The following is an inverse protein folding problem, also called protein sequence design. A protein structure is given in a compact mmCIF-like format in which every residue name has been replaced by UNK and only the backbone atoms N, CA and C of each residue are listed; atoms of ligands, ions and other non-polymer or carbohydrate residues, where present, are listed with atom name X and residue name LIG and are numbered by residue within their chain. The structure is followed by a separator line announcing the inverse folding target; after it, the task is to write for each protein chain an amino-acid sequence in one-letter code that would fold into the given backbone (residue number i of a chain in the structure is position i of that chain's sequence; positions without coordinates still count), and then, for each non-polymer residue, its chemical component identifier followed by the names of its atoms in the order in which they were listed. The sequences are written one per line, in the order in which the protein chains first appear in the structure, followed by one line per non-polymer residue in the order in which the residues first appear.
data_IF_952175253790
#
_entry.id   IF_952175253790
#
_cell.length_a   1.000
_cell.length_b   1.000
_cell.length_c   1.000
_cell.angle_alpha   90.00
_cell.angle_beta   90.00
_cell.angle_gamma   90.00
#
_symmetry.space_group_name_H-M   'P 1'
#
loop_
_entity.id
_entity.type
_entity.pdbx_description
1 polymer ?
#
# COMPACT_ATOMS: atom_id res chain seq x y z
N UNK A 1 -9.83 7.86 -10.70
CA UNK A 1 -10.38 8.10 -12.12
C UNK A 1 -10.88 6.91 -12.69
N UNK A 2 -11.82 6.74 -13.10
CA UNK A 2 -12.38 5.93 -13.81
C UNK A 2 -11.56 5.42 -15.28
N UNK A 3 -11.23 5.76 -15.42
CA UNK A 3 -10.00 6.12 -16.68
C UNK A 3 -8.29 5.24 -16.72
N UNK A 4 -8.33 5.31 -15.23
CA UNK A 4 -6.65 4.70 -14.91
C UNK A 4 -6.75 3.12 -15.22
N UNK A 5 -5.57 2.58 -15.47
CA UNK A 5 -5.51 1.29 -15.10
C UNK A 5 -4.87 0.86 -13.49
N UNK A 6 -5.05 -0.25 -13.59
CA UNK A 6 -4.88 -0.96 -11.91
C UNK A 6 -3.53 -0.44 -11.87
N UNK A 7 -2.85 -1.06 -13.02
CA UNK A 7 -1.23 -0.36 -12.49
C UNK A 7 -0.47 0.85 -12.34
N UNK A 8 -1.59 2.21 -12.84
CA UNK A 8 -1.38 3.27 -13.09
C UNK A 8 -2.17 3.67 -11.21
N UNK A 9 -2.81 2.77 -11.11
CA UNK A 9 -3.24 3.52 -9.42
C UNK A 9 -2.45 3.30 -8.43
N UNK A 10 -1.79 2.04 -8.32
CA UNK A 10 -0.83 1.28 -7.61
C UNK A 10 0.91 2.53 -7.97
N UNK A 11 1.13 2.81 -8.99
CA UNK A 11 1.84 3.61 -8.93
C UNK A 11 1.50 5.10 -8.48
N UNK A 12 0.87 5.17 -8.83
CA UNK A 12 0.23 6.42 -7.82
C UNK A 12 0.18 6.40 -6.30
N UNK A 13 -0.46 5.14 -6.25
CA UNK A 13 -0.61 4.99 -4.35
C UNK A 13 0.72 4.89 -3.87
N UNK A 14 2.09 4.03 -4.39
CA UNK A 14 3.46 4.39 -4.02
C UNK A 14 3.78 5.37 -4.04
N UNK A 15 3.72 6.19 -5.38
CA UNK A 15 4.42 7.63 -5.35
C UNK A 15 3.98 8.31 -3.96
N UNK A 16 2.62 8.74 -3.71
CA UNK A 16 1.68 9.24 -2.61
C UNK A 16 2.19 9.06 -1.85
N UNK A 17 2.28 7.45 -1.00
CA UNK A 17 3.03 6.78 -0.12
C UNK A 17 3.93 7.44 0.17
N UNK A 18 5.17 6.91 -0.73
CA UNK A 18 6.60 7.61 -1.11
C UNK A 18 6.78 8.98 -0.57
N UNK A 19 6.33 9.51 -0.64
CA UNK A 19 6.23 11.39 -0.68
C UNK A 19 6.52 11.78 0.59
N UNK A 20 4.40 10.99 1.02
CA UNK A 20 4.56 11.18 2.56
C UNK A 20 5.56 10.40 3.43
N UNK A 21 6.13 9.33 3.14
CA UNK A 21 6.80 8.76 4.27
C UNK A 21 7.99 9.53 4.65
N UNK A 22 8.83 10.14 3.19
CA UNK A 22 9.77 10.99 3.09
C UNK A 22 9.64 12.30 4.24
N UNK A 23 8.26 12.95 3.47
CA UNK A 23 7.93 13.67 4.77
C UNK A 23 7.74 13.80 5.66
N UNK A 24 7.25 12.65 6.41
CA UNK A 24 6.49 12.70 7.74
C UNK A 24 8.22 11.75 8.36
N UNK A 25 8.53 11.51 8.05
CA UNK A 25 9.51 9.97 8.54
C UNK A 25 9.07 9.57 9.65
N UNK A 26 8.04 8.62 9.28
CA UNK A 26 7.64 8.31 10.98
C UNK A 26 8.57 7.03 11.55
N UNK A 27 8.45 6.86 12.43
CA UNK A 27 9.60 5.98 13.26
C UNK A 27 8.74 4.44 13.24
N UNK A 28 7.18 4.25 12.73
CA UNK A 28 6.29 2.97 12.83
C UNK A 28 5.45 2.98 11.63
N UNK A 29 5.13 1.88 11.26
CA UNK A 29 4.43 2.54 10.44
C UNK A 29 3.43 0.84 10.64
N UNK A 30 2.12 1.06 10.56
CA UNK A 30 1.00 -0.06 11.07
C UNK A 30 0.17 -0.07 9.78
N UNK A 31 -0.08 -1.32 9.75
CA UNK A 31 -1.20 -1.75 8.29
C UNK A 31 -2.27 -2.92 8.60
N UNK A 32 -3.43 -3.23 8.80
CA UNK A 32 -4.11 -3.80 9.24
C UNK A 32 -3.77 -5.59 8.13
N UNK A 33 -4.20 -6.81 9.31
CA UNK A 33 -4.38 -7.42 8.47
C UNK A 33 -5.74 -8.00 8.09
N UNK A 34 -5.89 -7.81 6.67
CA UNK A 34 -7.03 -8.54 5.39
C UNK A 34 -7.51 -9.65 5.70
N UNK A 35 -8.95 -10.18 6.28
CA UNK A 35 -10.00 -10.69 6.65
C UNK A 35 -10.71 -11.23 4.98
N UNK A 36 -10.58 -12.30 4.29
CA UNK A 36 -10.92 -12.13 3.30
C UNK A 36 -11.84 -13.93 3.57
N UNK A 37 -13.44 -13.33 3.21
CA UNK A 37 -14.42 -14.28 3.78
C UNK A 37 -14.72 -14.83 2.29
N UNK A 38 -15.24 -14.49 1.48
CA UNK A 38 -15.99 -14.85 0.40
C UNK A 38 -15.61 -14.16 -1.29
N UNK A 39 -15.30 -13.04 -1.36
CA UNK A 39 -15.22 -12.21 -2.60
C UNK A 39 -13.84 -12.35 -3.45
N UNK A 40 -12.82 -13.46 -3.85
CA UNK A 40 -11.80 -13.65 -4.39
C UNK A 40 -10.97 -11.98 -5.21
N UNK A 41 -11.88 -11.96 -6.25
CA UNK A 41 -11.47 -11.10 -7.27
C UNK A 41 -10.56 -9.30 -6.32
N UNK A 42 -12.00 -8.91 -5.62
CA UNK A 42 -11.84 -7.44 -4.45
C UNK A 42 -10.43 -8.06 -3.57
N UNK A 43 -10.56 -9.28 -3.06
CA UNK A 43 -9.13 -9.92 -1.88
C UNK A 43 -7.91 -9.65 -2.95
N UNK A 44 -7.68 -10.05 -3.81
CA UNK A 44 -6.43 -9.80 -4.57
C UNK A 44 -6.41 -8.44 -5.01
N UNK A 45 -7.25 -7.44 -5.46
CA UNK A 45 -6.99 -5.79 -5.50
C UNK A 45 -6.30 -5.60 -4.85
N UNK A 46 -7.40 -5.60 -3.07
CA UNK A 46 -6.94 -4.95 -2.01
C UNK A 46 -5.49 -5.73 -1.66
N UNK A 47 -5.26 -6.73 -1.99
CA UNK A 47 -3.81 -7.36 -1.54
C UNK A 47 -2.51 -6.70 -2.52
N UNK A 48 -2.97 -6.85 -3.49
CA UNK A 48 -1.84 -5.73 -4.79
C UNK A 48 -1.63 -4.46 -3.99
N UNK A 49 -2.44 -3.59 -3.69
CA UNK A 49 -2.65 -2.00 -3.01
C UNK A 49 -1.69 -2.32 -1.93
N UNK A 50 -2.05 -3.73 -0.66
CA UNK A 50 -1.30 -3.40 0.42
C UNK A 50 -0.01 -3.89 0.22
N UNK A 51 0.36 -4.61 -1.13
CA UNK A 51 1.70 -5.12 -1.63
C UNK A 51 2.31 -4.20 -1.56
N UNK A 52 2.30 -3.02 -2.21
CA UNK A 52 2.90 -1.78 -2.50
C UNK A 52 2.62 -1.04 -1.77
N UNK A 53 2.17 -1.04 -0.56
CA UNK A 53 1.90 0.12 0.83
C UNK A 53 3.66 -0.81 1.56
N UNK A 54 3.38 -1.89 1.98
CA UNK A 54 4.16 -2.25 2.39
C UNK A 54 5.80 -2.21 1.96
N UNK A 55 5.64 -2.07 0.69
CA UNK A 55 7.08 -2.21 -0.24
C UNK A 55 7.71 -0.75 -0.20
N UNK A 56 6.91 0.34 -0.16
CA UNK A 56 6.78 2.13 0.28
C UNK A 56 7.53 1.91 1.67
N UNK A 57 7.01 1.68 2.43
CA UNK A 57 7.64 1.76 3.99
C UNK A 57 8.94 0.73 4.42
N UNK A 58 9.18 -0.32 3.12
CA UNK A 58 10.27 -0.68 3.95
C UNK A 58 11.45 -0.19 2.81
N UNK A 59 11.34 0.20 1.87
CA UNK A 59 12.07 1.06 1.25
C UNK A 59 12.69 2.98 1.82
N UNK A 60 11.78 2.88 2.49
CA UNK A 60 12.01 3.86 3.55
C UNK A 60 12.88 3.39 4.99
N UNK A 61 12.98 2.00 5.29
CA UNK A 61 13.42 1.36 6.72
C UNK A 61 12.90 1.67 7.91
N UNK A 62 11.45 1.96 7.61
CA UNK A 62 10.50 1.79 8.42
C UNK A 62 9.87 0.92 9.00
N UNK A 63 10.31 0.43 10.49
CA UNK A 63 9.69 -0.64 10.94
C UNK A 63 8.05 -1.10 10.56
N UNK A 64 7.59 -2.18 10.52
CA UNK A 64 6.29 -2.22 9.68
C UNK A 64 5.54 -3.35 10.79
N UNK A 65 4.84 -2.87 11.18
CA UNK A 65 3.79 -3.78 11.95
C UNK A 65 2.02 -4.04 11.54
N UNK A 66 1.96 -5.55 11.71
CA UNK A 66 0.97 -5.82 10.81
C UNK A 66 -0.37 -5.84 12.09
#
# INVERSE_FOLDING_TARGET
PKELTDSQRLEILFNDLSDLLEEYRPDKFGVEELFFNRNVTTAIKVGQARGVILLAAEQQRIPIYE
#
